data_IF_813281394939
#
_entry.id   IF_813281394939
#
_cell.length_a   1.000
_cell.length_b   1.000
_cell.length_c   1.000
_cell.angle_alpha   90.00
_cell.angle_beta   90.00
_cell.angle_gamma   90.00
#
_symmetry.space_group_name_H-M   'P 1'
#
loop_
_entity.id
_entity.type
_entity.pdbx_description
1 polymer ?
#
# COMPACT_ATOMS: atom_id res chain seq x y z
N UNK A 1 -24.73 64.11 27.00
CA UNK A 1 -24.71 62.81 25.64
C UNK A 1 -25.46 62.40 25.49
N UNK A 2 -26.38 62.48 24.12
CA UNK A 2 -27.13 61.76 23.58
C UNK A 2 -26.79 60.52 23.96
N UNK A 3 -28.18 59.48 23.98
CA UNK A 3 -28.38 57.85 24.05
C UNK A 3 -28.40 57.35 22.28
N UNK A 4 -28.52 58.29 21.45
CA UNK A 4 -28.10 57.97 20.35
C UNK A 4 -26.37 58.08 19.98
N UNK A 5 -25.99 58.77 20.55
CA UNK A 5 -24.68 59.73 20.53
C UNK A 5 -23.66 58.30 20.98
N UNK A 6 -24.03 57.82 22.02
CA UNK A 6 -22.95 56.64 23.14
C UNK A 6 -23.53 55.40 22.25
N UNK A 7 -24.37 55.10 21.60
CA UNK A 7 -25.20 53.58 20.66
C UNK A 7 -24.10 54.23 19.26
N UNK A 8 -24.03 55.06 18.44
CA UNK A 8 -22.92 55.60 17.44
C UNK A 8 -21.82 55.04 17.47
N UNK A 9 -21.26 55.64 18.78
CA UNK A 9 -19.95 55.26 19.13
C UNK A 9 -19.38 53.61 19.29
N UNK A 10 -20.75 53.28 20.35
CA UNK A 10 -20.42 51.94 20.54
C UNK A 10 -20.22 50.66 19.16
N UNK A 11 -21.02 51.55 18.29
CA UNK A 11 -21.56 50.31 17.10
C UNK A 11 -20.31 50.95 15.94
N UNK A 12 -19.51 52.04 16.19
CA UNK A 12 -18.31 52.58 15.02
C UNK A 12 -17.07 51.36 15.98
N UNK A 13 -17.31 51.26 17.23
CA UNK A 13 -16.08 50.51 17.79
C UNK A 13 -16.01 48.72 17.44
N UNK A 14 -17.35 48.50 17.54
CA UNK A 14 -17.44 46.86 17.29
C UNK A 14 -17.38 47.04 15.63
N UNK A 15 -17.36 47.76 14.92
CA UNK A 15 -17.21 47.40 13.17
C UNK A 15 -15.78 47.62 12.78
N UNK A 16 -14.87 48.26 13.80
CA UNK A 16 -13.53 48.05 13.72
C UNK A 16 -13.06 47.03 14.35
N UNK A 17 -13.65 46.81 15.54
CA UNK A 17 -13.08 45.31 16.33
C UNK A 17 -13.29 44.42 15.05
N UNK A 18 -14.41 43.98 14.97
CA UNK A 18 -14.74 43.02 14.24
C UNK A 18 -13.85 43.10 12.42
N UNK A 19 -13.76 44.01 11.75
CA UNK A 19 -12.94 44.26 10.32
C UNK A 19 -11.75 43.56 10.72
N UNK A 20 -10.93 44.21 11.74
CA UNK A 20 -9.43 43.93 12.54
C UNK A 20 -9.43 42.08 12.42
N UNK A 21 -10.58 41.67 13.45
CA UNK A 21 -10.33 39.96 13.63
C UNK A 21 -10.38 39.20 12.24
N UNK A 22 -11.14 39.72 11.48
CA UNK A 22 -11.80 39.37 9.97
C UNK A 22 -9.99 39.34 9.14
N UNK A 23 -9.42 40.61 9.66
CA UNK A 23 -7.88 40.77 8.42
C UNK A 23 -6.94 40.03 9.37
N UNK A 24 -7.05 39.83 10.67
CA UNK A 24 -5.95 38.77 11.39
C UNK A 24 -6.70 37.67 10.89
N UNK A 25 -7.92 37.16 10.69
CA UNK A 25 -8.23 35.49 10.14
C UNK A 25 -7.73 35.27 9.07
N UNK A 26 -7.29 36.35 8.10
CA UNK A 26 -7.64 36.17 6.75
C UNK A 26 -5.82 36.31 6.58
N UNK A 27 -5.40 36.97 7.29
CA UNK A 27 -3.66 36.92 7.39
C UNK A 27 -3.11 35.67 7.81
N UNK A 28 -3.82 35.14 8.56
CA UNK A 28 -3.73 33.36 9.33
C UNK A 28 -3.83 32.90 8.35
N UNK A 29 -5.17 32.98 7.47
CA UNK A 29 -5.13 31.83 6.29
C UNK A 29 -4.02 31.80 5.24
N UNK A 30 -3.82 33.30 4.89
CA UNK A 30 -2.73 32.99 4.22
C UNK A 30 -0.97 32.47 4.46
N UNK A 31 -0.87 33.00 5.63
CA UNK A 31 0.04 32.65 6.52
C UNK A 31 0.61 31.16 6.95
N UNK A 32 -0.96 30.78 7.20
CA UNK A 32 -0.82 29.27 7.25
C UNK A 32 -1.97 28.64 6.16
N UNK A 33 -1.50 28.82 4.63
CA UNK A 33 -2.25 27.82 3.98
C UNK A 33 -2.57 26.25 4.32
N UNK A 34 -4.05 26.16 4.26
CA UNK A 34 -4.38 24.75 4.92
C UNK A 34 -3.26 23.32 3.84
N UNK A 35 -2.72 22.84 4.76
CA UNK A 35 -1.79 21.97 4.12
C UNK A 35 -3.14 20.93 3.67
N UNK A 36 -4.47 20.64 4.09
CA UNK A 36 -5.27 19.89 2.77
C UNK A 36 -5.26 20.76 1.51
N UNK A 37 -5.14 21.43 1.32
CA UNK A 37 -4.85 21.85 -0.39
C UNK A 37 -4.49 21.07 -1.24
N UNK A 38 -3.25 20.55 -0.63
CA UNK A 38 -2.59 19.40 -1.61
C UNK A 38 -3.26 18.26 -1.52
N UNK A 39 -4.40 18.14 -0.41
CA UNK A 39 -5.00 17.28 0.10
C UNK A 39 -6.24 16.71 -1.11
N UNK A 40 -6.75 17.35 -1.91
CA UNK A 40 -7.43 17.65 -3.27
C UNK A 40 -6.76 17.33 -4.55
N UNK A 41 -5.42 18.08 -4.55
CA UNK A 41 -4.29 17.76 -5.71
C UNK A 41 -3.42 16.68 -5.60
N UNK A 42 -3.87 15.40 -4.76
CA UNK A 42 -3.17 14.49 -4.05
C UNK A 42 -3.18 13.55 -5.04
N UNK A 43 -2.36 12.80 -6.06
CA UNK A 43 -2.18 12.89 -7.14
C UNK A 43 -3.35 12.49 -7.20
N UNK A 44 -3.83 13.28 -8.39
CA UNK A 44 -4.96 12.76 -9.16
C UNK A 44 -4.55 12.05 -10.33
N UNK A 45 -4.72 10.32 -10.14
CA UNK A 45 -4.56 9.24 -11.19
C UNK A 45 -3.97 9.97 -12.42
N UNK A 46 -4.73 10.85 -13.27
CA UNK A 46 -3.92 11.22 -14.05
C UNK A 46 -2.45 11.54 -14.56
N UNK A 47 -1.67 12.02 -13.37
CA UNK A 47 -0.04 11.97 -13.35
C UNK A 47 -0.09 10.19 -13.41
N UNK A 48 -0.16 9.90 -14.12
CA UNK A 48 -0.02 8.29 -14.29
C UNK A 48 1.80 8.40 -14.10
N UNK A 49 2.12 7.07 -12.98
CA UNK A 49 3.31 6.96 -13.01
C UNK A 49 4.15 5.89 -13.95
N UNK A 50 5.58 6.45 -13.90
CA UNK A 50 6.08 5.15 -14.91
C UNK A 50 5.68 3.72 -14.65
N UNK A 51 5.07 3.03 -15.97
CA UNK A 51 4.79 1.52 -15.60
C UNK A 51 5.43 0.59 -16.53
N UNK A 52 5.51 -0.53 -16.01
CA UNK A 52 6.03 -1.44 -17.04
C UNK A 52 5.55 -3.17 -16.39
N UNK A 53 4.99 -3.67 -17.11
CA UNK A 53 4.84 -5.62 -17.48
C UNK A 53 5.74 -6.00 -17.59
N UNK A 54 5.81 -7.25 -17.26
CA UNK A 54 6.94 -8.61 -17.75
C UNK A 54 6.03 -9.90 -17.56
N UNK A 55 6.03 -11.18 -18.54
CA UNK A 55 5.79 -12.14 -18.48
C UNK A 55 6.85 -12.57 -17.72
N UNK A 56 6.50 -13.98 -16.70
CA UNK A 56 7.56 -14.52 -16.07
C UNK A 56 6.95 -16.80 -16.16
N UNK A 57 8.40 -16.85 -15.80
CA UNK A 57 7.86 -18.39 -15.68
C UNK A 57 7.78 -19.16 -14.56
N UNK A 58 6.86 -19.25 -13.69
CA UNK A 58 5.82 -19.30 -12.36
C UNK A 58 6.90 -20.59 -11.71
N UNK A 59 7.50 -21.90 -13.03
CA UNK A 59 8.17 -23.03 -12.14
C UNK A 59 9.52 -22.95 -12.32
N UNK A 60 10.41 -22.46 -12.93
CA UNK A 60 11.58 -22.20 -13.27
C UNK A 60 12.26 -20.39 -13.01
N UNK A 61 11.28 -19.47 -12.42
CA UNK A 61 11.85 -17.97 -12.08
C UNK A 61 12.54 -18.21 -10.97
N UNK A 62 12.11 -19.08 -9.59
CA UNK A 62 13.28 -19.27 -8.72
C UNK A 62 14.51 -19.33 -9.07
N UNK A 63 14.52 -20.74 -9.60
CA UNK A 63 16.23 -21.17 -10.04
C UNK A 63 17.16 -20.29 -10.94
N UNK A 64 16.02 -19.81 -12.03
CA UNK A 64 16.72 -18.74 -12.93
C UNK A 64 17.30 -17.87 -11.82
N UNK A 65 16.80 -17.09 -11.21
CA UNK A 65 16.89 -15.73 -10.00
C UNK A 65 18.11 -16.35 -9.40
N UNK A 66 18.13 -17.52 -8.81
CA UNK A 66 19.41 -18.05 -8.14
C UNK A 66 20.55 -17.84 -8.86
N UNK A 67 20.61 -18.36 -10.17
CA UNK A 67 21.41 -18.29 -11.03
C UNK A 67 21.79 -16.90 -11.76
N UNK A 68 21.35 -16.25 -11.12
CA UNK A 68 21.78 -15.01 -11.54
C UNK A 68 21.56 -14.11 -13.19
N UNK A 69 20.38 -15.08 -13.33
CA UNK A 69 19.76 -15.20 -15.13
C UNK A 69 18.72 -13.71 -15.35
N UNK A 70 19.22 -13.15 -16.34
CA UNK A 70 18.46 -11.71 -16.46
C UNK A 70 17.96 -11.73 -17.62
N UNK A 71 17.47 -12.88 -18.41
CA UNK A 71 16.38 -12.75 -19.68
C UNK A 71 14.63 -13.83 -18.53
N UNK A 72 14.83 -13.64 -17.18
CA UNK A 72 13.54 -14.24 -16.48
C UNK A 72 12.60 -12.92 -16.88
N UNK A 73 12.73 -11.76 -17.09
CA UNK A 73 11.83 -10.98 -17.61
C UNK A 73 11.47 -10.84 -18.65
N UNK A 74 10.66 -11.26 -19.47
CA UNK A 74 10.16 -11.25 -20.93
C UNK A 74 9.26 -9.89 -20.81
N UNK A 75 9.25 -9.20 -21.88
CA UNK A 75 8.99 -7.69 -21.99
C UNK A 75 7.19 -8.68 -22.44
N UNK A 76 6.08 -7.80 -21.45
CA UNK A 76 4.37 -8.25 -22.48
C UNK A 76 4.47 -6.86 -23.26
N UNK A 77 4.96 -7.49 -24.45
CA UNK A 77 4.37 -6.59 -25.78
C UNK A 77 2.66 -6.35 -25.89
N UNK A 78 1.80 -7.48 -25.48
CA UNK A 78 0.62 -7.81 -26.04
C UNK A 78 -0.35 -6.92 -25.36
N UNK A 79 -0.69 -6.44 -24.15
CA UNK A 79 -1.39 -5.50 -23.32
C UNK A 79 -0.86 -3.98 -23.37
N UNK A 80 -1.37 -3.51 -24.27
CA UNK A 80 -1.57 -1.81 -24.19
C UNK A 80 -2.33 -1.52 -23.55
N UNK A 81 -3.23 -2.23 -23.48
CA UNK A 81 -4.96 -1.64 -22.91
C UNK A 81 -4.82 -1.86 -20.81
N UNK A 82 -3.71 -2.58 -20.54
CA UNK A 82 -4.12 -2.64 -19.12
C UNK A 82 -4.38 -4.08 -18.69
N UNK A 83 -4.96 -4.83 -19.80
CA UNK A 83 -5.73 -6.37 -19.30
C UNK A 83 -4.38 -7.38 -18.66
N UNK A 84 -4.66 -8.02 -18.03
CA UNK A 84 -3.80 -9.08 -17.37
C UNK A 84 -3.80 -9.96 -18.76
N UNK A 85 -2.95 -10.69 -18.25
CA UNK A 85 -2.77 -11.65 -20.09
C UNK A 85 -3.73 -13.08 -20.10
N UNK A 86 -3.65 -13.36 -21.39
CA UNK A 86 -4.44 -14.54 -21.24
C UNK A 86 -4.08 -15.88 -21.01
N UNK A 87 -2.77 -15.71 -20.44
CA UNK A 87 -2.03 -17.08 -19.64
C UNK A 87 -2.57 -17.42 -18.69
N UNK A 88 -3.37 -18.58 -18.21
CA UNK A 88 -3.88 -18.66 -17.28
C UNK A 88 -2.51 -20.14 -16.79
N UNK A 89 -1.66 -20.09 -15.76
CA UNK A 89 -1.11 -21.22 -14.97
C UNK A 89 -1.73 -22.12 -14.15
N UNK A 90 -1.45 -23.74 -14.78
CA UNK A 90 -3.05 -24.55 -14.41
C UNK A 90 -2.05 -24.65 -12.94
N UNK A 91 -0.69 -25.04 -12.61
CA UNK A 91 -0.20 -25.65 -11.49
C UNK A 91 -0.46 -24.67 -9.96
N UNK A 92 -1.01 -25.72 -9.24
CA UNK A 92 -0.90 -24.40 -7.68
C UNK A 92 0.26 -23.95 -7.49
N UNK A 93 -0.07 -22.61 -7.03
CA UNK A 93 1.20 -21.92 -6.45
C UNK A 93 1.30 -21.72 -5.04
N UNK A 94 1.94 -22.76 -4.38
CA UNK A 94 2.30 -22.61 -3.35
C UNK A 94 3.52 -21.59 -2.88
N UNK A 95 3.56 -20.27 -3.33
CA UNK A 95 4.64 -19.66 -2.85
C UNK A 95 4.42 -18.60 -2.00
N UNK A 96 5.16 -18.40 -1.11
CA UNK A 96 5.79 -18.14 0.20
C UNK A 96 5.97 -16.07 0.12
N UNK A 97 5.79 -15.62 1.48
CA UNK A 97 6.59 -14.34 1.55
C UNK A 97 7.63 -14.02 1.15
N UNK A 98 8.57 -15.02 1.26
CA UNK A 98 9.89 -14.56 0.79
C UNK A 98 9.98 -14.86 -0.41
N UNK A 99 9.52 -15.37 -1.24
CA UNK A 99 9.36 -15.41 -2.76
C UNK A 99 8.64 -14.56 -3.65
N UNK A 100 8.06 -13.82 -3.02
CA UNK A 100 7.66 -12.78 -3.48
C UNK A 100 8.22 -11.39 -3.20
N UNK A 101 9.12 -11.30 -2.18
CA UNK A 101 10.24 -10.69 -1.83
C UNK A 101 11.05 -10.51 -2.46
N UNK A 102 11.96 -12.06 -2.62
CA UNK A 102 12.57 -12.12 -3.89
C UNK A 102 12.60 -11.42 -5.80
N UNK A 103 11.55 -12.06 -5.85
CA UNK A 103 10.72 -11.29 -7.11
C UNK A 103 11.01 -9.88 -7.35
N UNK A 104 10.32 -9.29 -6.59
CA UNK A 104 10.30 -7.70 -5.93
C UNK A 104 11.71 -6.76 -6.26
N UNK A 105 12.63 -7.68 -5.10
CA UNK A 105 13.49 -7.07 -5.52
C UNK A 105 14.68 -7.84 -6.68
N UNK A 106 14.39 -8.47 -7.99
CA UNK A 106 15.06 -8.76 -8.77
C UNK A 106 14.64 -7.98 -9.57
N UNK A 107 12.84 -7.91 -9.71
CA UNK A 107 12.31 -7.06 -10.78
C UNK A 107 12.91 -5.48 -10.08
N UNK A 108 12.87 -4.92 -9.17
CA UNK A 108 13.51 -3.53 -9.06
C UNK A 108 14.99 -3.65 -9.36
N UNK A 109 15.61 -4.59 -9.32
CA UNK A 109 16.81 -4.23 -10.32
C UNK A 109 16.63 -4.33 -11.72
N UNK A 110 16.02 -5.13 -11.74
CA UNK A 110 16.06 -5.17 -13.29
C UNK A 110 15.61 -3.97 -14.42
N UNK A 111 14.57 -3.16 -13.65
CA UNK A 111 14.14 -2.66 -14.30
C UNK A 111 14.87 -0.83 -13.73
N UNK A 112 15.49 -0.52 -12.88
CA UNK A 112 15.79 0.63 -12.52
C UNK A 112 17.80 0.39 -12.08
N UNK A 113 18.17 -1.01 -12.88
CA UNK A 113 19.66 -0.89 -12.62
C UNK A 113 20.43 -0.85 -11.00
N UNK A 114 19.27 -1.19 -9.75
CA UNK A 114 19.53 -0.68 -8.91
C UNK A 114 18.61 -1.26 -7.53
N UNK A 115 19.71 -1.23 -6.46
CA UNK A 115 19.01 -2.22 -5.14
C UNK A 115 17.69 -1.47 -4.59
N UNK A 116 17.12 -2.82 -3.71
CA UNK A 116 15.99 -1.90 -2.64
C UNK A 116 17.23 -1.58 -1.44
N UNK A 117 18.14 -1.54 -1.76
CA UNK A 117 18.75 -0.76 -0.78
C UNK A 117 18.57 0.29 -0.42
N UNK A 118 18.28 0.36 1.17
CA UNK A 118 17.77 2.02 1.44
C UNK A 118 16.51 2.54 1.20
N UNK A 119 15.41 1.49 0.30
CA UNK A 119 14.05 1.47 0.56
C UNK A 119 13.27 0.72 1.49
N UNK A 120 12.16 1.35 2.18
CA UNK A 120 11.74 1.36 3.23
C UNK A 120 10.72 0.45 2.69
N UNK A 121 10.17 -0.62 2.91
CA UNK A 121 8.95 -1.44 2.96
C UNK A 121 7.34 -0.33 3.56
N UNK A 122 6.78 0.15 2.80
CA UNK A 122 5.76 0.38 3.53
C UNK A 122 4.46 -0.22 3.66
N UNK A 123 4.06 -1.60 2.60
CA UNK A 123 3.02 -2.28 2.61
C UNK A 123 3.11 -3.23 2.08
N UNK A 124 2.57 -4.39 2.25
CA UNK A 124 2.90 -5.64 1.50
C UNK A 124 1.25 -6.30 2.05
N UNK A 125 0.74 -6.56 0.97
CA UNK A 125 -0.70 -7.88 0.70
C UNK A 125 -0.39 -9.22 -0.12
N UNK A 126 -0.81 -9.62 0.30
CA UNK A 126 -1.04 -11.55 0.24
C UNK A 126 -2.45 -11.50 -0.49
N UNK A 127 -3.02 -12.27 -1.39
CA UNK A 127 -4.00 -13.11 -1.54
C UNK A 127 -4.11 -14.31 -2.34
N UNK A 128 -4.68 -14.86 -1.83
CA UNK A 128 -5.55 -16.24 -2.16
C UNK A 128 -7.05 -16.32 -2.08
N UNK A 129 -7.99 -17.67 -2.99
CA UNK A 129 -8.78 -17.69 -3.11
C UNK A 129 -9.13 -19.12 -1.53
N UNK A 130 -10.63 -19.08 -1.14
CA UNK A 130 -11.05 -20.09 -0.13
C UNK A 130 -10.57 -21.32 -0.59
N UNK A 131 -10.34 -22.27 0.02
CA UNK A 131 -10.28 -24.03 -0.18
C UNK A 131 -9.71 -24.45 0.97
N UNK A 132 -10.00 -25.67 1.28
CA UNK A 132 -10.43 -26.54 2.47
C UNK A 132 -8.67 -26.38 3.65
N UNK A 133 -7.87 -26.44 2.50
CA UNK A 133 -6.37 -26.06 3.61
C UNK A 133 -5.40 -24.90 2.73
N UNK A 134 -5.87 -23.84 2.89
CA UNK A 134 -5.68 -22.82 2.23
C UNK A 134 -3.68 -22.72 2.42
N UNK A 135 -3.07 -22.80 1.58
CA UNK A 135 -1.35 -22.77 1.60
C UNK A 135 -1.22 -21.89 0.12
N UNK A 136 0.20 -21.24 0.58
CA UNK A 136 0.44 -20.12 -0.49
C UNK A 136 -0.25 -18.99 -0.80
N UNK A 137 0.46 -18.19 -1.70
CA UNK A 137 -0.85 -16.61 -2.17
C UNK A 137 -0.30 -17.35 -3.48
N UNK A 138 -1.74 -16.64 -4.19
CA UNK A 138 -1.82 -16.31 -5.86
C UNK A 138 -1.25 -14.91 -5.95
N UNK A 139 -1.42 -14.03 -5.38
CA UNK A 139 -1.01 -12.98 -6.05
C UNK A 139 -0.21 -12.02 -4.62
N UNK A 140 0.56 -11.05 -5.27
CA UNK A 140 0.75 -10.38 -3.87
C UNK A 140 0.64 -8.60 -4.33
N UNK A 141 0.73 -7.71 -3.47
CA UNK A 141 1.11 -5.99 -3.83
C UNK A 141 2.46 -5.62 -2.58
N UNK A 142 3.04 -4.86 -3.70
CA UNK A 142 4.21 -4.42 -2.62
C UNK A 142 4.52 -2.74 -2.43
N UNK A 143 4.44 -1.99 -1.50
CA UNK A 143 5.17 -0.69 -1.66
C UNK A 143 6.15 -0.77 -1.08
N UNK A 144 7.31 0.17 -1.59
CA UNK A 144 8.44 0.82 -1.24
C UNK A 144 8.62 1.79 -1.52
N UNK A 145 9.33 2.80 -0.39
CA UNK A 145 9.30 4.25 -0.56
C UNK A 145 10.74 4.43 -0.35
N UNK A 146 11.35 5.61 -0.23
CA UNK A 146 12.79 6.04 -0.44
C UNK A 146 12.76 7.30 -0.23
N UNK A 147 13.58 8.07 0.78
CA UNK A 147 13.72 9.70 1.16
C UNK A 147 14.55 10.25 0.54
N UNK A 148 14.46 10.89 -1.23
CA UNK A 148 15.61 11.29 -1.95
C UNK A 148 16.59 12.88 -1.71
N UNK A 149 15.25 13.82 -0.89
CA UNK A 149 15.69 14.76 -0.63
C UNK A 149 15.16 15.19 0.44
N UNK A 150 15.86 16.06 1.23
CA UNK A 150 15.08 16.88 2.63
C UNK A 150 16.11 18.50 2.31
N UNK A 151 15.74 19.39 1.19
CA UNK A 151 15.96 20.65 1.29
C UNK A 151 14.94 21.42 2.43
N UNK A 152 15.59 21.54 3.72
CA UNK A 152 15.13 22.55 4.87
C UNK A 152 14.18 21.11 5.53
N UNK A 153 12.70 21.20 5.47
CA UNK A 153 11.64 20.58 5.70
C UNK A 153 11.16 19.96 5.14
N UNK A 154 11.23 20.26 3.70
CA UNK A 154 10.84 19.46 2.44
C UNK A 154 11.13 18.35 2.31
N UNK A 155 10.25 17.00 2.29
CA UNK A 155 11.30 16.14 2.03
C UNK A 155 10.28 15.62 0.96
N UNK A 156 11.32 15.12 -0.21
CA UNK A 156 11.17 14.36 -1.57
C UNK A 156 10.92 12.70 -1.25
N UNK A 157 9.94 12.18 -1.78
CA UNK A 157 9.76 11.03 -1.49
C UNK A 157 9.60 10.09 -2.83
N UNK A 158 10.01 8.83 -3.37
CA UNK A 158 10.31 8.00 -4.26
C UNK A 158 9.29 6.93 -4.22
N UNK A 159 8.84 6.28 -4.80
CA UNK A 159 7.78 5.47 -4.55
C UNK A 159 8.08 3.94 -5.70
N UNK A 160 7.73 2.76 -5.31
CA UNK A 160 8.17 1.57 -6.19
C UNK A 160 7.15 0.70 -6.05
N UNK A 161 6.01 0.56 -6.55
CA UNK A 161 4.88 -0.58 -6.54
C UNK A 161 5.29 -1.75 -7.46
N UNK A 162 4.33 -3.17 -6.80
CA UNK A 162 5.03 -4.13 -7.48
C UNK A 162 3.94 -5.08 -7.34
N UNK A 163 3.62 -5.14 -8.64
CA UNK A 163 2.55 -6.85 -8.06
C UNK A 163 2.79 -7.77 -9.21
N UNK A 164 2.20 -8.86 -8.25
CA UNK A 164 3.20 -10.64 -8.79
C UNK A 164 2.15 -11.22 -8.60
N UNK A 165 1.56 -12.01 -9.68
CA UNK A 165 0.28 -12.95 -10.22
C UNK A 165 1.06 -13.93 -10.92
N UNK A 166 1.44 -14.84 -10.36
CA UNK A 166 1.89 -15.97 -10.75
C UNK A 166 1.14 -16.63 -11.69
N UNK A 167 -0.38 -16.97 -11.55
CA UNK A 167 -1.71 -17.62 -12.11
C UNK A 167 -1.43 -16.94 -12.94
N UNK A 168 -1.02 -15.79 -13.75
CA UNK A 168 -0.88 -15.79 -14.65
C UNK A 168 0.22 -15.35 -15.66
N UNK A 169 1.36 -15.32 -14.88
CA UNK A 169 2.97 -15.88 -15.14
C UNK A 169 3.19 -14.18 -15.27
N UNK A 170 2.52 -13.01 -14.23
CA UNK A 170 2.99 -11.91 -14.77
C UNK A 170 3.15 -10.99 -13.74
N UNK A 171 4.12 -10.20 -13.72
CA UNK A 171 4.64 -8.99 -13.07
C UNK A 171 4.32 -7.80 -13.19
N UNK A 172 4.54 -6.64 -12.53
CA UNK A 172 4.21 -4.99 -12.71
C UNK A 172 5.04 -4.60 -11.80
N UNK A 173 5.37 -3.70 -11.90
CA UNK A 173 6.20 -2.30 -11.70
C UNK A 173 5.20 -0.75 -11.92
N UNK A 174 5.34 -0.09 -10.76
CA UNK A 174 4.92 1.24 -10.85
C UNK A 174 5.84 2.20 -9.94
N UNK A 175 6.69 3.09 -10.91
CA UNK A 175 7.39 4.40 -10.12
C UNK A 175 7.93 5.74 -10.87
N UNK A 176 9.01 5.65 -10.63
CA UNK A 176 9.29 6.78 -11.77
C UNK A 176 9.05 8.28 -11.29
N UNK A 177 8.14 8.41 -10.33
CA UNK A 177 8.18 9.40 -9.74
C UNK A 177 8.66 10.10 -8.42
N UNK A 178 8.72 11.03 -8.33
CA UNK A 178 8.94 11.74 -6.96
C UNK A 178 7.44 12.66 -6.31
N UNK A 179 7.37 12.48 -4.54
CA UNK A 179 6.05 13.10 -4.08
C UNK A 179 6.77 13.89 -3.31
N UNK A 180 6.02 15.18 -3.03
CA UNK A 180 6.28 16.18 -1.84
C UNK A 180 6.08 15.63 -0.62
N UNK A 181 4.94 14.60 -0.20
CA UNK A 181 4.64 14.44 1.29
C UNK A 181 4.15 12.88 0.99
N UNK A 182 4.11 11.77 1.74
CA UNK A 182 3.62 10.84 2.17
C UNK A 182 2.35 10.02 1.64
N UNK A 183 2.05 9.71 0.17
CA UNK A 183 0.87 9.02 0.24
C UNK A 183 -0.42 8.46 1.15
N UNK A 184 0.42 7.85 2.15
CA UNK A 184 -0.56 7.65 3.14
C UNK A 184 0.06 7.57 4.55
N UNK A 185 0.89 8.48 4.64
CA UNK A 185 1.67 8.60 6.22
C UNK A 185 2.68 7.98 6.12
N UNK A 186 3.90 7.52 5.43
CA UNK A 186 4.41 6.69 5.36
C UNK A 186 5.45 6.43 6.30
N UNK A 187 5.17 5.37 7.33
CA UNK A 187 5.92 4.45 8.25
C UNK A 187 6.77 3.28 7.48
N UNK A 188 8.03 3.36 7.56
CA UNK A 188 8.70 1.57 7.26
C UNK A 188 8.15 0.27 7.92
N UNK A 189 7.99 -0.31 7.68
CA UNK A 189 7.79 -1.89 7.92
C UNK A 189 9.38 -2.04 8.38
N UNK A 190 9.51 -2.56 9.81
CA UNK A 190 10.89 -3.39 10.17
C UNK A 190 10.48 -4.63 10.09
N UNK A 191 11.18 -5.48 9.27
CA UNK A 191 10.75 -6.78 9.06
C UNK A 191 12.18 -7.86 9.88
N UNK A 192 12.80 -7.01 10.52
CA UNK A 192 13.65 -7.49 11.73
C UNK A 192 13.17 -7.65 12.76
N UNK A 193 12.30 -7.01 13.12
CA UNK A 193 11.49 -6.71 14.53
C UNK A 193 10.23 -7.96 14.03
N UNK A 194 9.77 -8.58 12.67
CA UNK A 194 8.79 -8.89 12.78
C UNK A 194 9.06 -10.69 13.17
N UNK A 195 8.33 -11.42 14.18
CA UNK A 195 8.38 -13.04 14.60
C UNK A 195 7.24 -13.36 13.30
N UNK A 196 6.13 -12.92 13.10
CA UNK A 196 4.93 -13.63 12.42
C UNK A 196 5.13 -13.20 10.76
N UNK A 197 5.16 -14.08 9.95
CA UNK A 197 5.16 -13.90 8.46
C UNK A 197 3.65 -13.67 8.02
N UNK A 198 3.01 -13.59 6.72
CA UNK A 198 1.72 -13.64 5.93
C UNK A 198 1.63 -15.28 6.53
N UNK A 199 2.86 -16.32 5.88
CA UNK A 199 1.92 -17.69 6.12
C UNK A 199 1.17 -17.62 7.82
N UNK A 200 2.19 -17.73 8.48
CA UNK A 200 1.86 -17.65 10.26
C UNK A 200 0.64 -17.08 10.61
N UNK A 201 0.46 -15.48 10.17
CA UNK A 201 -0.47 -14.68 10.39
C UNK A 201 -2.20 -15.50 9.80
N UNK A 202 -2.13 -16.07 8.57
CA UNK A 202 -2.79 -16.79 7.88
C UNK A 202 -3.44 -18.02 8.72
N UNK A 203 -2.12 -18.58 9.01
CA UNK A 203 -2.45 -20.01 9.97
C UNK A 203 -3.16 -19.13 11.30
N UNK A 204 -2.40 -18.49 12.00
CA UNK A 204 -3.01 -18.06 13.43
C UNK A 204 -4.89 -17.77 12.80
N UNK A 205 -5.25 -17.39 11.53
CA UNK A 205 -6.80 -16.81 11.57
C UNK A 205 -7.37 -18.01 11.01
N UNK A 206 -7.09 -19.07 10.65
CA UNK A 206 -7.88 -19.79 10.05
C UNK A 206 -7.44 -21.17 11.38
N UNK A 207 -7.04 -20.66 12.18
CA UNK A 207 -7.07 -21.51 13.92
C UNK A 207 -7.86 -20.61 14.61
N UNK A 208 -8.61 -19.14 14.42
CA UNK A 208 -8.97 -18.26 15.34
C UNK A 208 -10.77 -18.08 14.74
N UNK A 209 -11.22 -19.09 13.94
CA UNK A 209 -12.23 -18.28 12.97
C UNK A 209 -12.47 -18.49 11.94
N UNK A 210 -10.94 -18.70 11.35
CA UNK A 210 -11.03 -17.88 9.55
C UNK A 210 -11.88 -19.42 8.90
N UNK A 211 -11.07 -20.94 9.51
CA UNK A 211 -11.71 -22.24 8.90
C UNK A 211 -12.89 -21.79 8.55
N UNK A 212 -13.98 -21.58 9.94
CA UNK A 212 -15.30 -21.61 10.12
C UNK A 212 -15.86 -20.83 9.12
N UNK A 213 -15.73 -19.67 8.71
CA UNK A 213 -16.21 -18.57 8.06
C UNK A 213 -15.81 -19.55 6.59
N UNK A 214 -14.69 -19.90 6.33
CA UNK A 214 -14.62 -20.37 4.99
C UNK A 214 -15.56 -21.58 4.37
N UNK A 215 -15.70 -22.39 5.78
CA UNK A 215 -16.56 -23.97 5.62
C UNK A 215 -17.82 -23.14 5.21
N UNK A 216 -18.61 -22.12 6.49
CA UNK A 216 -19.88 -21.76 6.46
C UNK A 216 -19.91 -21.09 5.09
N UNK A 217 -19.04 -20.37 4.30
CA UNK A 217 -19.59 -20.07 2.38
C UNK A 217 -19.15 -21.42 1.88
N UNK A 218 -19.19 -22.26 2.09
CA UNK A 218 -18.41 -22.83 1.10
C UNK A 218 -17.23 -22.81 0.06
N UNK A 219 -16.33 -22.19 0.78
CA UNK A 219 -15.22 -21.73 0.45
C UNK A 219 -15.02 -21.12 -1.13
N UNK A 220 -16.41 -20.31 -0.98
CA UNK A 220 -16.85 -18.85 -1.99
C UNK A 220 -16.48 -17.97 -1.09
N UNK A 221 -15.47 -17.67 -0.89
CA UNK A 221 -14.64 -16.28 -0.06
C UNK A 221 -12.99 -16.44 -0.69
N UNK A 222 -13.10 -15.09 -0.73
CA UNK A 222 -11.50 -14.62 -0.89
C UNK A 222 -10.70 -14.27 0.42
N UNK A 223 -9.35 -14.24 0.34
CA UNK A 223 -8.26 -13.74 1.48
C UNK A 223 -7.50 -13.07 1.33
N UNK A 224 -7.24 -11.77 1.67
CA UNK A 224 -6.54 -10.78 2.16
C UNK A 224 -5.65 -10.86 3.35
N UNK A 225 -4.32 -11.41 3.37
CA UNK A 225 -3.41 -11.51 4.58
C UNK A 225 -2.36 -9.51 4.02
N UNK A 226 -2.48 -8.53 5.30
CA UNK A 226 -1.68 -7.88 4.68
C UNK A 226 -1.10 -7.11 5.80
N UNK A 227 -0.48 -6.21 5.54
CA UNK A 227 1.12 -5.63 6.79
C UNK A 227 0.76 -4.04 6.84
N UNK A 228 0.18 -3.23 7.25
CA UNK A 228 0.19 -2.03 6.89
C UNK A 228 0.68 -1.51 8.41
N UNK A 229 1.41 0.24 7.64
CA UNK A 229 2.40 0.43 9.32
C UNK A 229 1.74 1.75 9.76
N UNK A 230 0.98 0.86 10.53
CA UNK A 230 -0.24 1.60 11.40
C UNK A 230 0.73 2.36 12.81
N UNK A 231 0.24 2.85 14.12
CA UNK A 231 0.46 3.37 15.50
C UNK A 231 1.15 2.24 15.91
N UNK A 232 0.56 0.60 15.51
CA UNK A 232 1.44 -0.43 15.80
C UNK A 232 1.16 -1.46 14.37
N UNK A 233 2.10 -1.62 14.13
CA UNK A 233 2.13 -2.17 12.40
C UNK A 233 1.58 -3.88 13.22
N UNK A 234 0.17 -4.30 12.32
CA UNK A 234 -0.55 -5.43 12.58
C UNK A 234 -0.47 -6.32 10.96
N UNK A 235 -0.89 -7.08 11.45
CA UNK A 235 -0.96 -8.46 10.71
C UNK A 235 -2.89 -8.48 10.61
N UNK A 236 -3.19 -7.82 9.13
CA UNK A 236 -4.68 -8.10 9.21
C UNK A 236 -5.01 -9.21 8.05
N UNK A 237 -6.04 -10.43 8.46
CA UNK A 237 -6.55 -11.35 7.56
C UNK A 237 -7.66 -10.89 7.29
N UNK A 238 -8.40 -10.65 5.83
CA UNK A 238 -9.64 -10.35 5.72
C UNK A 238 -10.19 -11.48 5.03
N UNK A 239 -11.72 -12.18 5.66
CA UNK A 239 -12.33 -13.22 4.53
C UNK A 239 -13.27 -12.59 4.07
N UNK A 240 -13.55 -12.48 2.30
CA UNK A 240 -14.25 -11.27 1.60
C UNK A 240 -15.39 -12.74 1.15
N UNK A 241 -16.45 -12.12 1.48
CA UNK A 241 -17.59 -13.10 0.85
C UNK A 241 -18.66 -12.00 -0.03
N UNK A 242 -18.89 -12.54 -1.28
CA UNK A 242 -19.99 -11.22 -1.96
C UNK A 242 -21.26 -11.25 -1.44
N UNK A 243 -21.46 -9.79 -1.11
CA UNK A 243 -22.81 -9.57 -0.46
C UNK A 243 -22.78 -9.48 1.22
N UNK A 244 -21.38 -9.61 1.87
CA UNK A 244 -21.25 -9.75 3.40
C UNK A 244 -20.26 -8.73 3.49
N UNK A 245 -20.11 -8.04 4.70
CA UNK A 245 -19.88 -7.47 5.68
C UNK A 245 -18.60 -8.24 5.57
N UNK A 246 -16.72 -7.50 5.09
CA UNK A 246 -15.47 -8.58 5.59
C UNK A 246 -15.18 -8.46 6.73
N UNK A 247 -14.93 -9.74 6.80
CA UNK A 247 -14.72 -10.29 8.36
C UNK A 247 -12.97 -9.80 8.34
N UNK A 248 -12.93 -9.47 9.46
CA UNK A 248 -11.46 -9.40 10.13
C UNK A 248 -10.74 -9.43 11.20
N UNK A 249 -9.48 -10.49 11.19
CA UNK A 249 -8.94 -10.69 12.38
C UNK A 249 -7.39 -10.08 12.23
N UNK A 250 -7.22 -9.27 13.69
CA UNK A 250 -6.14 -8.62 13.74
C UNK A 250 -4.71 -9.13 14.81
N UNK A 251 -4.26 -9.45 13.77
CA UNK A 251 -2.73 -10.21 14.78
C UNK A 251 -1.71 -9.09 15.04
N UNK A 252 -1.34 -9.12 16.26
CA UNK A 252 0.37 -8.85 16.48
C UNK A 252 1.74 -9.49 15.91
N UNK A 253 2.56 -9.18 15.59
CA UNK A 253 3.53 -9.64 14.25
C UNK A 253 4.57 -10.26 15.32
N UNK A 254 4.44 -9.49 16.34
CA UNK A 254 5.67 -10.24 17.15
C UNK A 254 6.00 -11.20 17.65
N UNK A 255 4.13 -11.35 18.32
CA UNK A 255 3.78 -12.35 19.20
C UNK A 255 2.53 -13.58 18.60
N UNK A 256 2.04 -13.36 17.51
CA UNK A 256 0.71 -13.88 17.00
C UNK A 256 -0.29 -13.69 17.50
N UNK A 257 -0.40 -13.01 18.77
CA UNK A 257 -1.85 -13.07 19.65
C UNK A 257 -2.54 -12.03 18.88
N UNK A 258 -3.84 -12.66 18.79
CA UNK A 258 -5.25 -12.23 18.37
C UNK A 258 -5.40 -10.80 19.07
N UNK A 259 -5.98 -9.30 18.17
CA UNK A 259 -6.12 -8.25 19.03
C UNK A 259 -7.48 -8.17 18.88
N UNK A 260 -8.12 -8.02 17.80
CA UNK A 260 -9.33 -7.42 17.45
C UNK A 260 -9.91 -9.04 16.49
#
# INVERSE_FOLDING_TARGET
>A
MSKKSVLRITLAFSAIAILGMITVLCALVILFPDDNQDYYNYPNFSLQPEMGSYLIDPETIFDSLNNGETDTFVPNLGQIDGGLPDVVFEKPINWKQSDYLMIAKALNQYVWKDTLGGWELYEMSFFLDCHDNPSGFERSFMTYFKTISSYGEKKIYAVRDFSILPKYAYVEWRGGKNYPRPLFGWKRIDFETLHINAEDALRIAEENGGKNIRLEFNNNCRIKVFLVPEINTRWRVWYSVEGIPELELVIDPLTGKIID
#
